data_IF_143615731111
#
_entry.id   IF_143615731111
#
_cell.length_a   1.000
_cell.length_b   1.000
_cell.length_c   1.000
_cell.angle_alpha   90.00
_cell.angle_beta   90.00
_cell.angle_gamma   90.00
#
_symmetry.space_group_name_H-M   'P 1'
#
loop_
_entity.id
_entity.type
_entity.pdbx_description
1 polymer ?
#
# COMPACT_ATOMS: atom_id res chain seq x y z
N UNK A 1 14.63 9.19 26.58
CA UNK A 1 14.93 8.40 25.55
C UNK A 1 14.72 9.13 24.00
N UNK A 2 15.51 9.89 24.04
CA UNK A 2 15.90 10.58 22.44
C UNK A 2 16.08 9.83 21.45
N UNK A 3 14.97 9.72 20.70
CA UNK A 3 14.99 8.85 19.59
C UNK A 3 15.53 9.84 18.06
N UNK A 4 16.70 10.11 18.21
CA UNK A 4 16.98 10.02 16.78
C UNK A 4 16.53 9.57 15.80
N UNK A 5 15.70 10.91 15.20
CA UNK A 5 15.10 9.68 13.50
C UNK A 5 16.28 10.41 12.24
N UNK A 6 17.32 9.85 12.19
CA UNK A 6 18.07 10.15 11.36
C UNK A 6 17.05 9.17 9.83
N UNK A 7 16.68 10.35 9.33
CA UNK A 7 16.58 10.36 8.01
C UNK A 7 17.31 9.87 6.88
N UNK A 8 17.55 8.58 6.84
CA UNK A 8 18.41 8.21 5.78
C UNK A 8 17.62 8.33 4.07
N UNK A 9 18.77 8.72 3.53
CA UNK A 9 18.15 8.99 2.09
C UNK A 9 17.69 7.58 1.65
N UNK A 10 16.70 7.52 0.58
CA UNK A 10 16.09 6.36 0.40
C UNK A 10 17.07 5.40 -0.50
N UNK A 11 17.45 4.15 0.01
CA UNK A 11 18.52 3.20 -1.02
C UNK A 11 17.26 2.35 -1.81
N UNK A 12 17.42 2.21 -3.33
CA UNK A 12 17.38 1.68 -4.32
C UNK A 12 17.61 0.27 -4.21
N UNK A 13 16.65 -0.78 -4.20
CA UNK A 13 17.40 -1.90 -4.44
C UNK A 13 16.36 -2.34 -5.77
N UNK A 14 17.33 -3.30 -6.43
CA UNK A 14 16.98 -4.12 -7.76
C UNK A 14 15.83 -4.94 -7.53
N UNK A 15 15.14 -5.27 -8.09
CA UNK A 15 13.58 -6.43 -7.70
C UNK A 15 14.65 -7.35 -8.54
N UNK A 16 15.44 -7.55 -9.47
CA UNK A 16 15.67 -8.70 -9.67
C UNK A 16 16.74 -9.58 -9.27
N UNK A 17 17.57 -8.76 -8.06
CA UNK A 17 18.85 -9.55 -7.53
C UNK A 17 18.24 -9.51 -5.95
N UNK A 18 17.49 -7.96 -5.67
CA UNK A 18 16.44 -8.15 -4.20
C UNK A 18 17.81 -7.80 -3.10
N UNK A 19 17.46 -8.29 -2.21
CA UNK A 19 18.11 -7.76 -1.05
C UNK A 19 18.61 -9.44 -0.09
N UNK A 20 20.08 -9.83 -0.31
CA UNK A 20 20.77 -10.69 0.47
C UNK A 20 21.76 -10.18 1.52
N UNK A 21 21.84 -10.97 2.24
CA UNK A 21 23.28 -10.84 3.10
C UNK A 21 23.88 -9.38 2.83
N UNK A 22 24.31 -9.71 1.91
CA UNK A 22 25.38 -8.96 1.53
C UNK A 22 24.99 -7.43 1.18
N UNK A 23 23.80 -7.23 0.42
CA UNK A 23 23.04 -6.34 0.33
C UNK A 23 22.62 -5.48 1.40
N UNK A 24 22.05 -6.43 2.14
CA UNK A 24 21.61 -5.91 3.45
C UNK A 24 22.73 -5.46 4.01
N UNK A 25 23.70 -5.74 4.51
CA UNK A 25 25.03 -5.15 5.18
C UNK A 25 25.28 -4.19 4.43
N UNK A 26 25.35 -3.91 3.42
CA UNK A 26 25.59 -2.26 2.73
C UNK A 26 24.71 -1.52 3.02
N UNK A 27 23.58 -1.60 2.76
CA UNK A 27 22.43 -0.88 3.47
C UNK A 27 22.29 -0.11 4.72
N UNK A 28 22.69 -1.36 5.45
CA UNK A 28 22.93 -1.12 7.34
C UNK A 28 23.94 -0.31 7.51
N UNK A 29 24.87 -0.32 6.59
CA UNK A 29 26.42 0.30 6.91
C UNK A 29 25.62 1.58 6.20
N UNK A 30 25.70 2.39 4.92
CA UNK A 30 24.72 3.00 4.89
C UNK A 30 24.40 4.43 5.39
N UNK A 31 23.03 3.71 6.31
CA UNK A 31 22.35 4.00 6.91
C UNK A 31 22.85 4.16 8.69
N UNK A 32 24.24 3.73 8.88
CA UNK A 32 24.93 4.33 9.90
C UNK A 32 24.62 3.77 11.19
N UNK A 33 24.11 2.29 11.12
CA UNK A 33 23.20 1.70 12.52
C UNK A 33 24.77 1.28 13.26
N UNK A 34 24.52 1.29 14.33
CA UNK A 34 25.83 1.01 15.34
C UNK A 34 26.40 -0.46 14.98
N UNK A 35 27.40 -0.28 15.27
CA UNK A 35 28.26 -1.85 14.66
C UNK A 35 27.55 -2.76 16.03
N UNK A 36 27.43 -2.69 16.66
CA UNK A 36 26.87 -3.98 17.86
C UNK A 36 25.45 -4.38 17.20
N UNK A 37 24.98 -3.84 16.84
CA UNK A 37 23.62 -4.32 16.01
C UNK A 37 22.94 -4.72 14.47
N UNK A 38 24.49 -4.30 13.75
CA UNK A 38 24.09 -4.14 12.38
C UNK A 38 23.62 -5.26 12.03
N UNK A 39 24.68 -6.96 12.31
CA UNK A 39 24.31 -8.01 11.72
C UNK A 39 23.18 -8.32 12.20
N UNK A 40 22.46 -8.20 13.06
CA UNK A 40 20.60 -8.85 13.54
C UNK A 40 19.45 -7.73 12.82
N UNK A 41 20.42 -6.40 12.34
CA UNK A 41 19.62 -5.49 11.53
C UNK A 41 19.30 -5.79 10.13
N UNK A 42 20.61 -6.27 9.69
CA UNK A 42 20.59 -6.66 8.47
C UNK A 42 19.88 -8.12 8.23
N UNK A 43 19.81 -9.09 9.05
CA UNK A 43 18.96 -10.44 9.08
C UNK A 43 17.37 -9.83 8.92
N UNK A 44 17.13 -8.85 9.92
CA UNK A 44 15.45 -8.02 9.72
C UNK A 44 15.29 -7.77 8.19
N UNK A 45 15.96 -7.08 7.59
CA UNK A 45 15.92 -6.48 6.19
C UNK A 45 15.91 -7.80 5.50
N UNK A 46 16.57 -8.44 5.32
CA UNK A 46 16.83 -9.83 4.80
C UNK A 46 15.05 -10.41 5.24
N UNK A 47 14.39 -10.60 6.15
CA UNK A 47 13.38 -11.22 6.12
C UNK A 47 11.88 -10.58 5.80
N UNK A 48 12.20 -8.94 6.05
CA UNK A 48 11.13 -7.76 5.17
C UNK A 48 11.37 -8.22 3.70
N UNK A 49 12.18 -8.52 3.27
CA UNK A 49 12.17 -8.70 1.67
C UNK A 49 11.59 -9.93 1.77
N UNK A 50 12.52 -10.85 2.49
CA UNK A 50 10.99 -12.48 2.03
C UNK A 50 9.70 -12.48 2.41
N UNK A 51 9.21 -11.47 3.29
CA UNK A 51 8.04 -11.09 3.43
C UNK A 51 7.17 -10.16 2.01
N UNK A 52 7.92 -9.07 1.99
CA UNK A 52 8.01 -8.22 0.83
C UNK A 52 7.50 -8.84 -0.71
N UNK A 53 8.45 -10.12 -0.78
CA UNK A 53 8.68 -10.91 -2.48
C UNK A 53 7.30 -12.02 -1.88
N UNK A 54 6.98 -12.96 -1.09
CA UNK A 54 6.58 -13.95 -1.39
C UNK A 54 4.81 -13.65 -0.95
N UNK A 55 4.91 -12.37 0.13
CA UNK A 55 3.36 -12.14 0.22
C UNK A 55 2.47 -10.75 -1.12
N UNK A 56 3.66 -10.66 -2.10
CA UNK A 56 3.36 -9.98 -3.15
C UNK A 56 2.89 -8.22 -2.33
N UNK A 57 3.36 -8.10 -1.32
CA UNK A 57 3.25 -6.85 -0.18
C UNK A 57 3.94 -5.58 -1.49
N UNK A 58 2.84 -4.46 -0.95
CA UNK A 58 3.72 -3.19 -1.58
C UNK A 58 3.94 -2.13 -0.78
N UNK A 59 4.27 -2.13 0.49
CA UNK A 59 4.56 -1.98 1.68
C UNK A 59 4.95 -3.35 2.45
N UNK A 60 6.21 -2.91 3.19
CA UNK A 60 6.59 -3.94 4.30
C UNK A 60 7.54 -2.72 5.13
N UNK A 61 7.18 -2.42 6.53
CA UNK A 61 7.71 -1.31 7.29
C UNK A 61 7.48 -2.14 8.98
N UNK A 62 8.63 -1.81 9.76
CA UNK A 62 8.82 -2.02 10.93
C UNK A 62 9.17 -0.67 11.60
N UNK A 63 8.28 -0.18 12.50
CA UNK A 63 8.42 1.12 12.85
C UNK A 63 7.43 1.16 14.56
N UNK A 64 8.29 1.17 15.66
CA UNK A 64 9.79 0.68 15.89
C UNK A 64 10.62 -0.21 16.03
N UNK A 65 11.65 -0.23 15.47
CA UNK A 65 12.36 -1.51 15.83
C UNK A 65 13.48 -1.32 16.76
N UNK A 66 13.48 -1.48 18.08
CA UNK A 66 14.33 -1.64 19.24
C UNK A 66 15.28 -2.35 19.70
N UNK A 67 16.43 -2.20 19.92
CA UNK A 67 17.09 -2.91 21.09
C UNK A 67 16.82 -3.02 22.14
N UNK A 68 16.84 -4.67 22.88
CA UNK A 68 16.26 -4.64 24.20
C UNK A 68 17.47 -4.76 25.26
N UNK A 69 17.15 -4.55 26.00
CA UNK A 69 18.73 -4.36 27.52
C UNK A 69 19.60 -5.77 27.13
N UNK A 70 18.95 -6.67 26.84
CA UNK A 70 19.78 -8.02 26.82
C UNK A 70 20.52 -8.07 25.19
N UNK A 71 20.01 -7.02 24.56
CA UNK A 71 21.15 -6.92 23.26
C UNK A 71 20.35 -7.35 22.29
N UNK A 72 18.89 -8.39 22.25
CA UNK A 72 18.43 -8.25 20.85
C UNK A 72 17.23 -7.36 20.17
N UNK A 73 17.39 -7.55 18.92
CA UNK A 73 16.81 -6.59 17.74
C UNK A 73 14.98 -7.04 17.98
N UNK A 74 14.38 -6.27 18.15
CA UNK A 74 12.67 -6.83 18.12
C UNK A 74 12.19 -5.42 17.41
N UNK A 75 11.14 -6.28 16.33
CA UNK A 75 10.04 -5.01 15.67
C UNK A 75 9.09 -5.64 16.71
N UNK A 76 8.47 -4.02 17.32
CA UNK A 76 7.48 -4.29 18.18
C UNK A 76 6.34 -3.84 17.40
N UNK A 77 6.22 -3.22 16.51
CA UNK A 77 4.90 -3.17 15.32
C UNK A 77 5.39 -3.35 13.74
N UNK A 78 4.71 -3.63 13.06
CA UNK A 78 5.13 -4.03 11.37
C UNK A 78 3.82 -3.56 10.88
N UNK A 79 3.89 -3.00 9.71
CA UNK A 79 2.93 -2.67 8.89
C UNK A 79 2.71 -3.42 7.55
N UNK A 80 2.14 -3.97 6.79
CA UNK A 80 2.38 -4.79 5.48
C UNK A 80 1.04 -4.36 4.69
N UNK A 81 1.46 -3.90 3.48
CA UNK A 81 0.27 -3.63 2.64
C UNK A 81 0.47 -4.76 1.30
N UNK A 82 -0.57 -5.23 1.36
CA UNK A 82 -0.44 -6.33 0.43
C UNK A 82 -1.06 -5.92 -1.25
N UNK A 83 -0.62 -6.79 -2.16
CA UNK A 83 -1.33 -6.34 -3.20
C UNK A 83 -2.75 -6.85 -3.49
N UNK A 84 -3.83 -6.02 -3.92
CA UNK A 84 -5.13 -6.53 -3.99
C UNK A 84 -5.37 -7.59 -5.56
N UNK A 85 -4.49 -7.04 -6.54
CA UNK A 85 -3.92 -7.28 -7.64
C UNK A 85 -3.71 -9.51 -7.79
N UNK A 86 -2.85 -9.23 -6.79
CA UNK A 86 -2.18 -10.70 -6.19
C UNK A 86 -3.12 -11.79 -5.54
N UNK A 87 -4.43 -11.31 -5.78
CA UNK A 87 -5.66 -12.32 -5.06
C UNK A 87 -5.44 -13.96 -5.58
N UNK A 88 -5.28 -13.71 -6.99
CA UNK A 88 -5.32 -14.71 -7.78
C UNK A 88 -4.50 -16.05 -7.54
N UNK A 89 -3.49 -15.67 -6.95
CA UNK A 89 -2.24 -16.21 -6.42
C UNK A 89 -1.93 -16.25 -5.39
N UNK A 90 -2.79 -15.60 -3.80
CA UNK A 90 -2.63 -15.42 -3.12
C UNK A 90 -3.63 -16.00 -2.09
N UNK A 91 -4.53 -17.14 -2.13
CA UNK A 91 -5.46 -17.12 -1.52
C UNK A 91 -6.04 -17.06 -0.01
N UNK A 92 -5.03 -17.44 0.66
CA UNK A 92 -4.60 -16.84 2.21
C UNK A 92 -5.21 -15.78 2.58
N UNK A 93 -4.91 -14.69 1.83
CA UNK A 93 -4.99 -13.28 2.13
C UNK A 93 -6.72 -12.59 2.32
N UNK A 94 -6.96 -13.25 1.47
CA UNK A 94 -8.79 -13.16 1.97
C UNK A 94 -9.22 -13.32 3.12
N UNK A 95 -8.23 -14.22 4.21
CA UNK A 95 -8.95 -13.75 5.64
C UNK A 95 -8.57 -13.09 6.22
N UNK A 96 -7.40 -11.93 5.44
CA UNK A 96 -6.61 -11.13 6.16
C UNK A 96 -7.47 -9.75 6.35
N UNK A 97 -8.28 -9.86 5.48
CA UNK A 97 -9.01 -8.55 5.15
C UNK A 97 -10.06 -7.95 6.44
N UNK A 98 -9.10 -7.13 6.47
CA UNK A 98 -10.02 -5.81 8.21
C UNK A 98 -11.47 -5.70 7.43
N UNK A 99 -12.62 -6.24 7.32
CA UNK A 99 -14.01 -5.32 6.55
C UNK A 99 -14.43 -4.45 7.82
N UNK A 100 -13.96 -4.30 8.70
CA UNK A 100 -14.13 -2.92 9.62
C UNK A 100 -13.72 -1.78 9.24
N UNK A 101 -12.53 -1.44 8.60
CA UNK A 101 -11.31 -1.05 8.22
C UNK A 101 -12.12 -0.70 6.79
N UNK A 102 -12.77 -1.27 5.81
CA UNK A 102 -13.37 -0.94 4.70
C UNK A 102 -14.59 -0.03 4.51
N UNK A 103 -14.68 1.06 3.66
CA UNK A 103 -15.60 1.59 3.13
C UNK A 103 -16.57 1.16 2.92
N UNK A 104 -17.72 0.83 3.71
CA UNK A 104 -19.08 0.07 3.26
C UNK A 104 -19.30 0.37 2.05
N UNK A 105 -19.11 1.06 1.07
CA UNK A 105 -19.48 1.77 -0.22
C UNK A 105 -18.55 0.74 -1.53
N UNK A 106 -17.20 0.77 -0.60
CA UNK A 106 -16.52 0.20 -1.46
C UNK A 106 -16.62 -1.64 -1.21
N UNK A 107 -16.77 -2.06 -0.36
CA UNK A 107 -17.01 -3.09 0.23
C UNK A 107 -18.39 -3.93 -0.70
N UNK A 108 -19.41 -2.62 -0.51
CA UNK A 108 -20.72 -2.99 -1.50
C UNK A 108 -20.34 -3.01 -2.93
N UNK A 109 -19.53 -2.33 -3.49
CA UNK A 109 -19.02 -2.47 -4.73
C UNK A 109 -18.16 -3.39 -5.21
N UNK A 110 -17.44 -4.40 -4.64
CA UNK A 110 -16.35 -5.35 -4.32
C UNK A 110 -17.72 -7.06 -4.71
N UNK A 111 -18.70 -6.84 -4.03
CA UNK A 111 -19.90 -7.59 -3.89
C UNK A 111 -20.21 -7.83 -5.43
N UNK A 112 -20.56 -6.70 -6.22
CA UNK A 112 -20.86 -6.45 -6.93
C UNK A 112 -20.19 -6.05 -8.35
N UNK A 113 -18.99 -6.54 -8.08
CA UNK A 113 -17.85 -7.00 -9.30
C UNK A 113 -17.84 -5.42 -10.22
N UNK A 114 -18.05 -4.38 -9.11
CA UNK A 114 -17.70 -2.85 -10.09
C UNK A 114 -16.20 -2.00 -9.17
N UNK A 115 -15.86 -1.66 -9.25
CA UNK A 115 -14.67 -0.63 -8.87
C UNK A 115 -15.35 0.48 -8.64
N UNK A 116 -14.93 0.89 -7.48
CA UNK A 116 -15.78 1.95 -6.57
C UNK A 116 -14.43 2.34 -5.93
N UNK A 117 -14.08 3.77 -5.84
CA UNK A 117 -12.92 4.53 -4.69
C UNK A 117 -14.03 5.83 -4.58
N UNK A 118 -13.94 5.73 -3.24
CA UNK A 118 -14.70 7.19 -2.54
C UNK A 118 -13.31 8.32 -2.73
N UNK A 119 -13.79 9.31 -3.14
CA UNK A 119 -12.82 10.61 -3.39
C UNK A 119 -13.73 11.24 -2.34
N UNK A 120 -13.46 12.27 -1.41
CA UNK A 120 -13.86 13.99 -0.79
C UNK A 120 -13.90 14.99 -2.18
N UNK A 121 -15.09 15.00 -2.69
CA UNK A 121 -15.57 15.82 -3.63
C UNK A 121 -17.16 15.99 -3.49
N UNK A 122 -17.88 16.55 -4.20
CA UNK A 122 -18.99 17.25 -4.79
C UNK A 122 -19.81 16.20 -6.00
N UNK A 123 -19.09 15.96 -6.80
CA UNK A 123 -19.74 15.42 -7.86
C UNK A 123 -19.53 14.06 -8.19
N UNK A 124 -20.73 13.76 -8.19
CA UNK A 124 -20.33 11.80 -8.88
C UNK A 124 -20.18 11.44 -9.79
N UNK A 125 -19.23 10.43 -10.23
CA UNK A 125 -18.93 10.03 -11.21
C UNK A 125 -19.30 8.95 -11.63
N UNK A 126 -19.92 8.10 -12.67
CA UNK A 126 -20.20 6.77 -13.32
C UNK A 126 -19.55 6.93 -14.53
N UNK A 127 -18.63 5.95 -15.09
CA UNK A 127 -18.33 5.44 -16.42
C UNK A 127 -18.37 4.03 -16.99
N UNK A 128 -18.21 3.85 -17.83
CA UNK A 128 -17.98 2.25 -18.30
C UNK A 128 -16.29 1.99 -18.90
N UNK A 129 -15.45 1.81 -18.42
CA UNK A 129 -14.20 1.80 -18.47
C UNK A 129 -13.43 2.59 -17.79
N UNK A 130 -12.49 2.02 -16.76
CA UNK A 130 -10.98 2.80 -15.84
C UNK A 130 -10.84 4.58 -16.76
N UNK A 131 -10.38 4.26 -18.03
CA UNK A 131 -9.67 5.81 -18.75
C UNK A 131 -10.78 6.56 -19.08
N UNK A 132 -12.03 5.96 -19.26
CA UNK A 132 -13.02 7.08 -19.12
C UNK A 132 -12.85 8.14 -18.06
N UNK A 133 -13.38 6.75 -16.93
CA UNK A 133 -13.41 7.70 -15.64
C UNK A 133 -12.67 8.36 -15.15
N UNK A 134 -11.18 8.03 -15.62
CA UNK A 134 -10.13 8.62 -15.21
C UNK A 134 -10.50 10.19 -15.60
N UNK A 135 -10.66 9.99 -16.93
CA UNK A 135 -10.40 11.78 -17.99
C UNK A 135 -11.41 12.41 -17.34
N UNK A 136 -12.73 11.35 -17.03
CA UNK A 136 -13.47 12.55 -16.35
C UNK A 136 -13.59 13.24 -15.45
N UNK A 137 -12.82 12.34 -14.03
CA UNK A 137 -12.43 12.93 -13.12
C UNK A 137 -11.68 14.42 -12.87
N UNK A 138 -10.51 14.03 -13.88
CA UNK A 138 -9.29 15.17 -14.44
C UNK A 138 -10.52 16.41 -14.87
N UNK A 139 -11.24 15.86 -15.92
CA UNK A 139 -12.27 16.99 -16.35
C UNK A 139 -12.74 18.18 -15.60
N UNK A 140 -13.50 16.97 -14.46
CA UNK A 140 -14.27 17.64 -13.77
C UNK A 140 -13.84 18.57 -12.41
N UNK A 141 -12.30 18.04 -12.19
CA UNK A 141 -11.65 18.54 -10.97
C UNK A 141 -11.01 20.21 -11.69
N UNK A 142 -10.47 20.17 -13.00
CA UNK A 142 -9.85 21.35 -14.12
C UNK A 142 -10.96 22.62 -13.88
N UNK A 143 -12.21 21.56 -14.30
CA UNK A 143 -13.64 22.42 -14.75
C UNK A 143 -13.98 23.15 -13.08
N UNK A 144 -14.12 22.28 -12.21
CA UNK A 144 -14.38 22.64 -11.29
C UNK A 144 -13.32 23.63 -10.22
N UNK A 145 -12.19 24.08 -10.37
CA UNK A 145 -11.13 25.21 -9.92
C UNK A 145 -12.33 26.77 -10.01
N UNK A 146 -12.78 26.82 -11.32
CA UNK A 146 -13.73 28.42 -11.72
C UNK A 146 -14.68 28.14 -10.66
N UNK A 147 -15.10 27.11 -9.78
CA UNK A 147 -16.37 27.02 -9.44
C UNK A 147 -16.34 26.62 -7.78
N UNK A 148 -15.31 27.34 -7.37
CA UNK A 148 -14.66 27.36 -5.68
C UNK A 148 -13.84 25.88 -5.37
N UNK A 149 -13.38 25.34 -6.15
CA UNK A 149 -13.01 24.23 -6.22
C UNK A 149 -13.45 22.75 -6.08
N UNK A 150 -14.80 22.47 -6.96
CA UNK A 150 -15.68 21.40 -7.35
C UNK A 150 -14.32 20.76 -7.47
N UNK A 151 -14.84 19.10 -7.14
CA UNK A 151 -14.35 18.10 -6.63
C UNK A 151 -14.97 16.63 -7.05
N UNK A 152 -14.55 15.84 -8.11
CA UNK A 152 -15.23 14.39 -8.03
C UNK A 152 -15.18 13.91 -6.37
N UNK A 153 -16.07 13.54 -6.27
CA UNK A 153 -16.97 12.66 -5.27
C UNK A 153 -16.38 11.21 -5.11
N UNK A 154 -16.01 10.53 -6.38
CA UNK A 154 -16.24 9.22 -6.49
C UNK A 154 -15.32 9.09 -8.20
N UNK A 155 -14.69 7.77 -7.44
CA UNK A 155 -14.22 7.07 -9.50
C UNK A 155 -15.27 5.66 -9.28
N UNK A 156 -15.90 5.79 -10.51
CA UNK A 156 -16.78 4.41 -10.55
C UNK A 156 -16.77 4.07 -12.06
N UNK A 157 -15.96 2.43 -12.40
CA UNK A 157 -16.05 2.22 -13.26
C UNK A 157 -16.17 1.09 -12.86
N UNK A 158 -17.92 1.00 -13.73
CA UNK A 158 -19.07 -0.15 -13.77
C UNK A 158 -18.43 -1.63 -14.57
N UNK A 159 -17.18 -0.96 -15.50
CA UNK A 159 -16.82 -2.65 -16.12
C UNK A 159 -17.63 -2.77 -17.38
N UNK A 160 -16.81 -3.57 -18.67
CA UNK A 160 -17.71 -3.89 -19.71
C UNK A 160 -18.43 -4.86 -19.92
N UNK A 161 -18.52 -5.55 -18.49
CA UNK A 161 -19.52 -7.16 -18.18
C UNK A 161 -20.66 -6.63 -17.72
N UNK A 162 -21.29 -5.55 -17.21
CA UNK A 162 -21.96 -4.57 -15.63
C UNK A 162 -23.23 -5.23 -16.44
N UNK A 163 -24.27 -5.83 -15.89
CA UNK A 163 -25.50 -6.41 -15.98
C UNK A 163 -26.55 -4.80 -15.35
N UNK A 164 -28.02 -5.34 -15.81
CA UNK A 164 -28.85 -4.17 -15.07
C UNK A 164 -28.75 -3.95 -13.83
N UNK A 165 -28.46 -4.97 -12.98
CA UNK A 165 -28.14 -5.31 -11.44
C UNK A 165 -27.29 -4.44 -10.93
N UNK A 166 -25.80 -4.09 -11.23
CA UNK A 166 -24.85 -3.69 -10.72
C UNK A 166 -25.06 -2.11 -11.16
N UNK A 167 -26.50 -1.50 -12.33
CA UNK A 167 -26.22 -0.46 -12.28
C UNK A 167 -27.87 0.45 -11.72
N UNK A 168 -28.09 -0.90 -10.80
CA UNK A 168 -29.13 -0.13 -10.12
C UNK A 168 -29.32 0.23 -8.65
N UNK A 169 -27.92 -0.37 -8.20
CA UNK A 169 -27.82 -0.39 -6.92
C UNK A 169 -26.81 0.69 -6.47
#
# INVERSE_FOLDING_TARGET
>A
MTGVQTCALPISVSAVTGIDNAKATEIISQANFPTDVAAEVANVLEKLWIVFVKEDATLVEVNPLVKTADGKIIALDGKVSLDDNAEFRQPDHAGLVDQSATNPLEAKAKELEINYVKLDGQVGIIGNGAGLVMSTLDVVAYAGEKFGGVKPANFLDIGGGASAESSIT
#
